data_IF_499637824045
#
_entry.id   IF_499637824045
#
_cell.length_a   1.000
_cell.length_b   1.000
_cell.length_c   1.000
_cell.angle_alpha   90.00
_cell.angle_beta   90.00
_cell.angle_gamma   90.00
#
_symmetry.space_group_name_H-M   'P 1'
#
loop_
_entity.id
_entity.type
_entity.pdbx_description
1 polymer ?
#
# COMPACT_ATOMS: atom_id res chain seq x y z
N UNK A 1 -11.72 25.20 6.48
CA UNK A 1 -10.08 24.47 6.57
C UNK A 1 -9.78 24.64 5.55
N UNK A 2 -8.83 24.92 5.12
CA UNK A 2 -7.91 24.09 3.76
C UNK A 2 -7.58 23.06 3.61
N UNK A 3 -8.45 22.81 2.24
CA UNK A 3 -8.44 21.37 1.79
C UNK A 3 -6.71 21.42 1.09
N UNK A 4 -6.08 21.32 1.80
CA UNK A 4 -4.59 21.34 1.56
C UNK A 4 -3.97 19.72 0.58
N UNK A 5 -3.97 20.01 -0.31
CA UNK A 5 -3.09 18.57 -0.92
C UNK A 5 -2.30 17.82 -0.14
N UNK A 6 -2.55 16.46 -0.43
CA UNK A 6 -1.43 15.76 0.02
C UNK A 6 0.03 15.99 -0.15
N UNK A 7 0.73 15.99 0.90
CA UNK A 7 2.18 16.74 1.06
C UNK A 7 3.61 15.32 0.69
N UNK A 8 2.74 14.53 -0.03
CA UNK A 8 3.85 12.94 -0.14
C UNK A 8 3.97 13.19 -1.18
N UNK A 9 4.77 12.17 -1.53
CA UNK A 9 4.78 11.52 -3.18
C UNK A 9 3.79 10.68 -3.81
N UNK A 10 3.42 10.47 -4.93
CA UNK A 10 2.25 10.12 -5.83
C UNK A 10 2.90 9.01 -5.93
N UNK A 11 1.80 7.76 -6.24
CA UNK A 11 2.33 6.66 -6.60
C UNK A 11 2.84 6.23 -8.06
N UNK A 12 4.48 6.01 -7.24
CA UNK A 12 4.59 5.36 -8.63
C UNK A 12 5.06 4.03 -8.87
N UNK A 13 5.54 3.27 -9.46
CA UNK A 13 6.11 1.85 -10.00
C UNK A 13 7.16 1.24 -8.64
N UNK A 14 7.95 2.11 -7.58
CA UNK A 14 8.66 1.43 -6.39
C UNK A 14 8.29 2.41 -4.95
N UNK A 15 7.11 2.90 -5.05
CA UNK A 15 7.44 3.71 -3.56
C UNK A 15 5.96 2.74 -2.95
N UNK A 16 5.26 2.03 -3.17
CA UNK A 16 3.96 1.53 -2.92
C UNK A 16 4.20 1.28 -1.35
N UNK A 17 4.89 0.80 -0.79
CA UNK A 17 4.88 0.69 0.76
C UNK A 17 4.63 1.57 1.61
N UNK A 18 5.91 2.88 0.94
CA UNK A 18 5.69 4.02 1.66
C UNK A 18 4.14 4.90 1.48
N UNK A 19 3.99 5.11 0.05
CA UNK A 19 2.72 5.84 -0.40
C UNK A 19 1.41 5.73 -0.05
N UNK A 20 0.89 4.27 0.23
CA UNK A 20 0.44 3.43 0.87
C UNK A 20 0.15 3.88 2.43
N UNK A 21 0.76 3.50 3.37
CA UNK A 21 0.83 4.16 4.54
C UNK A 21 0.60 6.23 4.85
N UNK A 22 1.58 6.71 3.95
CA UNK A 22 1.23 8.01 3.86
C UNK A 22 -0.58 8.54 3.41
N UNK A 23 -1.01 7.77 2.67
CA UNK A 23 -2.51 8.19 2.05
C UNK A 23 -3.06 7.51 2.28
N UNK A 24 -3.17 6.52 3.30
CA UNK A 24 -4.25 6.20 4.43
C UNK A 24 -4.32 6.74 5.35
N UNK A 25 -3.42 7.19 5.77
CA UNK A 25 -2.84 8.50 7.12
C UNK A 25 -3.94 9.41 6.66
N UNK A 26 -3.24 10.08 5.19
CA UNK A 26 -4.25 11.57 4.59
C UNK A 26 -5.71 11.60 4.78
N UNK A 27 -5.95 10.12 4.05
CA UNK A 27 -7.29 9.85 4.34
C UNK A 27 -8.45 9.51 5.62
N UNK A 28 -7.47 9.36 6.43
CA UNK A 28 -7.92 9.36 7.95
C UNK A 28 -8.16 10.89 8.16
N UNK A 29 -7.35 12.03 8.20
CA UNK A 29 -7.52 12.84 8.35
C UNK A 29 -8.71 13.48 7.54
N UNK A 30 -9.10 13.34 6.55
CA UNK A 30 -10.27 13.84 5.93
C UNK A 30 -10.95 13.01 5.95
N UNK A 31 -11.45 11.75 7.22
CA UNK A 31 -12.54 11.17 7.30
C UNK A 31 -13.15 9.84 6.13
N UNK A 32 -12.21 9.98 4.91
CA UNK A 32 -12.54 9.12 4.07
C UNK A 32 -12.19 7.20 4.23
N UNK A 33 -11.14 7.20 5.03
CA UNK A 33 -10.63 6.42 4.83
C UNK A 33 -11.82 4.86 5.18
N UNK A 34 -12.57 4.65 6.12
CA UNK A 34 -13.53 3.79 6.39
C UNK A 34 -14.37 3.52 5.36
N UNK A 35 -14.64 4.78 4.37
CA UNK A 35 -15.45 4.63 2.88
C UNK A 35 -14.04 3.55 2.14
N UNK A 36 -12.88 4.20 1.95
CA UNK A 36 -11.72 3.71 0.59
C UNK A 36 -11.57 2.50 0.93
N UNK A 37 -11.43 1.77 2.50
CA UNK A 37 -11.32 0.08 2.99
C UNK A 37 -12.21 -0.57 3.16
N UNK A 38 -13.30 0.17 2.44
CA UNK A 38 -14.69 -0.74 2.83
C UNK A 38 -15.46 -0.93 3.90
N UNK A 39 -15.16 -0.44 5.33
CA UNK A 39 -15.26 -0.55 6.35
C UNK A 39 -16.92 -0.11 6.52
N UNK A 40 -17.20 0.72 5.71
CA UNK A 40 -18.18 1.97 5.34
C UNK A 40 -18.75 1.09 4.53
N UNK A 41 -20.07 1.09 4.56
CA UNK A 41 -20.92 0.45 2.84
C UNK A 41 -22.12 1.84 2.89
N UNK A 42 -22.24 1.67 1.69
CA UNK A 42 -23.56 2.62 1.10
C UNK A 42 -24.64 2.27 1.69
N UNK A 43 -25.50 3.49 2.70
CA UNK A 43 -26.89 3.38 2.48
C UNK A 43 -27.93 2.77 1.91
N UNK A 44 -28.37 1.57 2.30
CA UNK A 44 -29.67 1.37 1.55
C UNK A 44 -30.95 1.63 0.99
N UNK A 45 -31.33 2.71 1.76
CA UNK A 45 -32.71 2.80 1.97
C UNK A 45 -33.12 4.66 2.23
N UNK A 46 -32.08 5.21 2.34
CA UNK A 46 -32.32 7.09 2.65
C UNK A 46 -31.85 7.52 1.83
N UNK A 47 -32.16 8.19 0.72
CA UNK A 47 -31.38 9.09 -0.42
C UNK A 47 -30.38 9.76 -0.05
N UNK A 48 -31.17 10.80 1.10
CA UNK A 48 -29.80 12.07 1.29
C UNK A 48 -28.74 11.08 2.28
N UNK A 49 -28.88 10.16 2.43
CA UNK A 49 -27.93 9.39 3.37
C UNK A 49 -26.55 8.58 2.21
N UNK A 50 -27.83 8.39 0.84
CA UNK A 50 -26.90 7.59 -0.43
C UNK A 50 -26.23 8.89 -0.97
N UNK A 51 -26.51 10.41 -1.32
CA UNK A 51 -26.20 11.22 -1.92
C UNK A 51 -24.81 11.77 -1.41
N UNK A 52 -24.49 11.35 0.01
CA UNK A 52 -23.78 12.03 0.98
C UNK A 52 -22.86 11.15 0.82
N UNK A 53 -23.01 10.04 1.15
CA UNK A 53 -21.96 8.61 0.64
C UNK A 53 -21.29 8.48 -0.41
N UNK A 54 -22.22 8.72 -1.28
CA UNK A 54 -21.70 9.39 -3.12
C UNK A 54 -20.60 10.21 -3.41
N UNK A 55 -21.39 11.61 -3.01
CA UNK A 55 -20.31 12.45 -2.63
C UNK A 55 -19.10 12.00 -1.83
N UNK A 56 -18.66 12.02 -0.85
CA UNK A 56 -18.02 11.19 -0.04
C UNK A 56 -16.94 10.35 -0.88
N UNK A 57 -17.72 9.13 -1.74
CA UNK A 57 -17.06 8.35 -2.73
C UNK A 57 -16.77 9.13 -3.56
N UNK A 58 -17.19 9.76 -4.70
CA UNK A 58 -16.51 10.47 -5.89
C UNK A 58 -14.71 11.40 -5.06
N UNK A 59 -15.41 12.23 -3.80
CA UNK A 59 -14.22 13.15 -3.43
C UNK A 59 -12.55 12.21 -3.29
N UNK A 60 -13.28 10.82 -2.39
CA UNK A 60 -11.89 10.13 -2.27
C UNK A 60 -11.65 9.20 -3.57
N UNK A 61 -12.46 8.81 -4.58
CA UNK A 61 -12.03 8.34 -5.59
C UNK A 61 -11.16 9.43 -7.07
N UNK A 62 -11.93 10.61 -6.61
CA UNK A 62 -10.80 11.64 -7.02
C UNK A 62 -9.38 11.82 -6.79
N UNK A 63 -9.43 11.71 -4.95
CA UNK A 63 -8.11 12.23 -3.94
C UNK A 63 -6.99 11.27 -4.62
N UNK A 64 -7.46 9.74 -4.64
CA UNK A 64 -6.58 8.72 -4.55
C UNK A 64 -6.52 8.30 -6.39
N UNK A 65 -6.96 8.86 -7.36
CA UNK A 65 -6.35 9.14 -8.46
C UNK A 65 -5.43 10.13 -8.60
N UNK A 66 -5.46 11.16 -7.95
CA UNK A 66 -4.97 12.57 -8.21
C UNK A 66 -3.43 11.95 -8.01
N UNK A 67 -3.35 11.41 -6.68
CA UNK A 67 -2.31 10.81 -6.03
C UNK A 67 -1.45 9.64 -6.59
N UNK A 68 -1.65 9.31 -7.54
CA UNK A 68 -1.48 8.23 -8.39
C UNK A 68 -0.54 9.01 -10.29
N UNK A 69 0.84 8.68 -10.44
CA UNK A 69 1.77 9.32 -11.21
C UNK A 69 0.32 8.82 -12.74
N UNK A 70 1.23 9.80 -13.79
CA UNK A 70 -0.15 9.50 -15.36
C UNK A 70 0.50 7.96 -15.23
N UNK A 71 1.68 7.58 -15.35
CA UNK A 71 2.06 6.58 -16.19
C UNK A 71 1.53 4.97 -15.06
N UNK A 72 0.96 5.26 -13.99
CA UNK A 72 0.51 4.22 -13.10
C UNK A 72 -1.28 4.27 -13.28
N UNK A 73 -2.09 5.85 -13.86
CA UNK A 73 -2.98 6.10 -14.13
C UNK A 73 -4.15 4.60 -14.61
N UNK A 74 -2.97 4.17 -15.78
CA UNK A 74 -3.47 3.50 -16.93
C UNK A 74 -4.29 1.98 -16.21
N UNK A 75 -3.77 1.30 -15.21
CA UNK A 75 -4.44 0.79 -14.23
C UNK A 75 -5.94 0.88 -13.90
N UNK A 76 -6.09 2.03 -13.68
CA UNK A 76 -6.51 2.56 -13.08
C UNK A 76 -8.70 2.59 -14.15
N UNK A 77 -8.38 2.29 -15.28
CA UNK A 77 -9.69 3.02 -16.06
C UNK A 77 -10.66 1.73 -15.91
N UNK A 78 -11.14 2.47 -16.42
CA UNK A 78 -12.77 1.87 -15.82
C UNK A 78 -13.23 1.51 -14.36
N UNK A 79 -12.43 1.92 -13.49
CA UNK A 79 -12.73 2.05 -12.26
C UNK A 79 -12.93 3.02 -11.35
N UNK A 80 -12.50 4.69 -11.72
CA UNK A 80 -12.34 5.98 -11.29
C UNK A 80 -13.63 6.19 -10.67
N UNK A 81 -14.27 5.28 -10.49
CA UNK A 81 -15.49 6.19 -9.65
C UNK A 81 -15.88 5.57 -8.44
N UNK A 82 -15.12 4.79 -8.31
CA UNK A 82 -15.24 3.00 -7.35
C UNK A 82 -13.79 3.49 -6.54
N UNK A 83 -13.85 3.86 -5.07
CA UNK A 83 -12.68 4.27 -4.45
C UNK A 83 -12.28 3.32 -3.95
N UNK A 84 -13.23 2.20 -3.87
CA UNK A 84 -12.91 0.93 -2.92
C UNK A 84 -12.20 0.05 -4.21
N UNK A 85 -12.43 0.12 -4.93
CA UNK A 85 -11.57 -1.07 -6.32
C UNK A 85 -10.43 0.10 -6.14
N UNK A 86 -10.37 1.18 -6.80
CA UNK A 86 -9.09 1.96 -6.65
C UNK A 86 -7.78 1.48 -5.78
N UNK A 87 -8.49 1.62 -4.57
CA UNK A 87 -7.54 1.30 -3.36
C UNK A 87 -6.80 -0.56 -3.65
N UNK A 88 -7.76 -1.34 -4.23
CA UNK A 88 -7.80 -2.97 -4.08
C UNK A 88 -6.50 -3.28 -5.52
N UNK A 89 -7.27 -2.33 -6.46
CA UNK A 89 -6.18 -2.25 -7.75
C UNK A 89 -4.85 -1.59 -7.76
N UNK A 90 -4.78 -0.92 -6.95
CA UNK A 90 -3.52 -0.57 -6.92
C UNK A 90 -2.65 -1.26 -5.93
N UNK A 91 -3.14 -1.57 -4.54
CA UNK A 91 -2.54 -2.90 -3.72
C UNK A 91 -2.24 -4.43 -4.72
N UNK A 92 -2.97 -4.88 -5.69
CA UNK A 92 -2.83 -5.48 -6.43
C UNK A 92 -1.39 -5.82 -7.60
N UNK A 93 -2.19 -4.49 -7.97
CA UNK A 93 -0.87 -3.94 -8.82
C UNK A 93 0.93 -3.90 -8.27
N UNK A 94 0.80 -3.59 -7.54
CA UNK A 94 2.56 -2.92 -6.78
C UNK A 94 2.60 -4.16 -5.82
N UNK A 95 1.57 -4.58 -4.94
CA UNK A 95 2.33 -5.73 -3.95
C UNK A 95 2.44 -6.93 -4.67
N UNK A 96 3.19 -7.55 -5.79
CA UNK A 96 3.72 -8.57 -6.25
C UNK A 96 4.20 -9.43 -5.35
N UNK A 97 3.29 -10.54 -4.75
CA UNK A 97 3.13 -11.34 -3.49
C UNK A 97 3.79 -12.86 -4.18
N UNK A 98 4.41 -12.85 -4.86
CA UNK A 98 5.04 -13.98 -5.54
C UNK A 98 6.39 -14.70 -5.13
N UNK A 99 6.92 -15.40 -5.01
CA UNK A 99 7.72 -16.13 -4.30
C UNK A 99 9.46 -15.39 -4.83
N UNK A 100 9.50 -15.14 -5.69
CA UNK A 100 10.52 -14.35 -6.13
C UNK A 100 10.52 -12.62 -5.90
N UNK A 101 9.59 -12.25 -5.55
CA UNK A 101 9.39 -10.61 -5.11
C UNK A 101 10.06 -10.99 -3.02
N UNK A 102 9.07 -12.17 -2.79
CA UNK A 102 9.69 -12.47 -1.26
C UNK A 102 11.63 -13.01 -1.23
N UNK A 103 11.87 -13.76 -2.32
CA UNK A 103 13.50 -13.83 -2.38
C UNK A 103 14.25 -12.82 -2.35
N UNK A 104 13.59 -11.66 -3.49
CA UNK A 104 14.62 -10.42 -3.37
C UNK A 104 14.83 -9.55 -1.88
N UNK A 105 13.15 -9.44 -1.50
CA UNK A 105 13.35 -9.12 -0.49
C UNK A 105 14.25 -9.30 1.00
N UNK A 106 14.09 -10.66 1.28
CA UNK A 106 14.86 -11.72 1.99
C UNK A 106 16.23 -11.32 1.97
N UNK A 107 16.76 -11.41 0.50
CA UNK A 107 18.22 -10.95 -0.01
C UNK A 107 18.98 -9.32 0.52
N UNK A 108 17.68 -8.49 0.15
CA UNK A 108 18.13 -7.12 0.60
C UNK A 108 18.20 -7.32 1.58
N UNK A 109 17.37 -7.61 2.47
CA UNK A 109 17.12 -7.58 4.26
C UNK A 109 18.49 -8.30 4.73
N UNK A 110 18.75 -9.55 4.51
CA UNK A 110 20.27 -9.91 4.78
C UNK A 110 21.29 -9.11 4.06
N UNK A 111 21.14 -8.61 3.38
CA UNK A 111 22.58 -7.97 2.82
C UNK A 111 22.67 -6.69 3.67
N UNK A 112 21.57 -5.80 4.50
CA UNK A 112 21.78 -4.67 5.24
C UNK A 112 22.63 -5.57 6.18
N UNK A 113 24.17 -4.08 6.14
CA UNK A 113 24.86 -4.03 6.77
C UNK A 113 25.00 -2.56 7.06
N UNK A 114 25.70 -2.36 8.26
CA UNK A 114 26.08 -0.62 9.28
C UNK A 114 26.97 -0.16 8.03
N UNK A 115 26.74 1.04 7.55
CA UNK A 115 27.83 2.24 6.52
C UNK A 115 28.57 2.36 7.53
N UNK A 116 30.06 2.65 7.14
CA UNK A 116 31.05 4.02 8.22
C UNK A 116 29.95 4.98 8.76
N UNK A 117 29.60 6.01 7.98
CA UNK A 117 29.31 7.11 8.46
C UNK A 117 27.28 7.35 9.23
N UNK A 118 26.81 5.83 8.99
CA UNK A 118 25.77 5.39 9.72
C UNK A 118 25.75 5.66 11.33
N UNK A 119 24.84 6.27 12.05
CA UNK A 119 23.65 5.85 12.86
C UNK A 119 23.31 4.06 13.75
N UNK A 120 23.52 4.07 14.75
CA UNK A 120 22.96 2.67 15.18
C UNK A 120 21.37 2.66 15.26
N UNK A 121 20.78 3.84 15.50
CA UNK A 121 19.82 4.02 14.93
C UNK A 121 18.85 4.03 13.75
N UNK A 122 19.38 4.41 12.60
CA UNK A 122 19.61 4.74 11.40
C UNK A 122 19.54 3.44 10.39
N UNK A 123 20.42 2.68 11.22
CA UNK A 123 20.95 1.13 10.97
C UNK A 123 19.29 0.59 11.60
N UNK A 124 18.88 0.56 12.66
CA UNK A 124 18.15 -0.29 13.08
C UNK A 124 16.74 0.14 12.34
N UNK A 125 16.57 1.56 11.94
CA UNK A 125 15.30 1.28 11.09
C UNK A 125 15.47 1.09 9.76
N UNK A 126 16.14 0.98 9.27
CA UNK A 126 16.33 -0.25 8.13
C UNK A 126 16.24 -1.34 8.25
N UNK A 127 16.64 -2.07 9.53
CA UNK A 127 15.99 -3.56 9.84
C UNK A 127 14.44 -3.44 9.64
N UNK A 128 14.58 -2.50 10.62
CA UNK A 128 12.60 -2.64 10.62
C UNK A 128 12.04 -2.32 9.23
N UNK A 129 12.48 -1.74 8.65
CA UNK A 129 11.57 -1.11 7.14
C UNK A 129 11.52 -2.45 6.45
N UNK A 130 12.95 -3.33 6.29
CA UNK A 130 13.41 -4.51 5.78
C UNK A 130 12.65 -5.76 5.89
N UNK A 131 11.92 -6.19 7.29
CA UNK A 131 11.35 -6.85 7.99
C UNK A 131 9.72 -6.54 7.69
N UNK A 132 9.42 -5.49 7.83
CA UNK A 132 8.26 -4.83 7.14
C UNK A 132 7.77 -4.90 5.95
N UNK A 133 8.71 -4.71 5.21
CA UNK A 133 8.62 -5.14 3.42
C UNK A 133 8.56 -6.57 3.54
N UNK A 134 8.55 -7.25 4.02
CA UNK A 134 9.24 -8.74 4.06
C UNK A 134 7.47 -9.32 4.63
N UNK A 135 6.74 -8.77 5.58
CA UNK A 135 5.70 -9.47 6.14
C UNK A 135 4.36 -8.72 5.25
N UNK A 136 4.67 -7.45 4.49
CA UNK A 136 3.68 -7.15 3.52
C UNK A 136 3.22 -8.13 2.16
N UNK A 137 4.91 -8.54 1.46
CA UNK A 137 4.64 -9.47 0.75
C UNK A 137 3.86 -10.88 0.93
N UNK A 138 3.53 -11.26 2.22
CA UNK A 138 3.00 -11.92 2.45
C UNK A 138 1.65 -12.75 2.28
N UNK A 139 1.36 -13.99 1.86
CA UNK A 139 0.20 -13.97 1.44
C UNK A 139 -0.82 -14.00 2.34
N UNK A 140 -2.11 -14.14 2.13
CA UNK A 140 -3.07 -14.22 3.78
C UNK A 140 -3.01 -15.30 4.33
N UNK A 141 -2.37 -15.66 5.78
CA UNK A 141 -2.44 -16.98 6.36
C UNK A 141 -1.06 -17.22 6.71
N UNK A 142 -0.40 -16.51 5.74
CA UNK A 142 0.91 -17.36 5.92
C UNK A 142 1.61 -17.55 7.20
N UNK A 143 2.61 -18.64 7.36
CA UNK A 143 2.85 -19.72 8.43
C UNK A 143 3.89 -19.71 8.76
N UNK A 144 4.78 -20.34 9.34
CA UNK A 144 6.18 -20.73 9.48
C UNK A 144 6.75 -22.06 8.42
N UNK A 145 5.90 -22.39 8.55
CA UNK A 145 6.29 -23.60 7.47
C UNK A 145 6.43 -23.49 6.12
N UNK A 146 5.49 -22.34 5.91
CA UNK A 146 5.94 -22.02 4.20
C UNK A 146 7.30 -20.78 4.11
N UNK A 147 7.10 -20.31 5.64
CA UNK A 147 8.63 -19.91 5.77
C UNK A 147 9.57 -20.46 5.53
N UNK A 148 9.76 -21.57 5.93
CA UNK A 148 11.25 -22.72 6.44
C UNK A 148 10.77 -23.39 4.58
N UNK A 149 9.57 -23.48 3.83
CA UNK A 149 9.69 -24.06 2.58
C UNK A 149 10.32 -22.53 1.70
N UNK A 150 10.28 -21.37 1.74
CA UNK A 150 10.94 -20.38 1.06
C UNK A 150 12.27 -20.22 1.23
N UNK A 151 12.75 -20.58 2.58
CA UNK A 151 14.30 -20.59 3.47
C UNK A 151 14.90 -21.71 2.60
N UNK A 152 14.60 -22.66 2.25
CA UNK A 152 14.95 -23.65 2.20
C UNK A 152 15.26 -23.66 -0.20
N UNK A 153 14.25 -23.25 0.05
CA UNK A 153 14.57 -22.68 -1.71
C UNK A 153 15.13 -21.32 -1.52
N UNK A 154 15.41 -20.25 -1.36
CA UNK A 154 16.34 -19.69 -0.74
C UNK A 154 17.70 -20.11 -0.98
N UNK A 155 18.42 -21.32 -0.19
CA UNK A 155 19.57 -21.82 0.07
C UNK A 155 19.78 -23.03 -1.67
N UNK A 156 18.62 -23.09 -2.05
CA UNK A 156 18.82 -23.74 -3.33
C UNK A 156 19.58 -22.40 -4.87
N UNK A 157 19.05 -21.89 -4.58
CA UNK A 157 19.18 -20.82 -5.67
C UNK A 157 20.45 -20.16 -5.76
N UNK A 158 21.43 -19.86 -4.40
CA UNK A 158 21.91 -18.78 -3.76
C UNK A 158 24.19 -19.16 -3.93
#
# INVERSE_FOLDING_TARGET
MSDSDPKFHPLSGTNYPQWSGEMQAWLMTKGLWRLVSGAEKCPGTDAEAIEKWELRAEKAAGALYLNVTKEQRIHLDGIIDDPVKIWEKLAIVHVSKKPGTRFNAYDDFFSIRKKEDESLQSLMTRIDEGMHQIQNLRPTGFKLAELDDELTCMAMIR
#
